data_IF_902810872008
#
_entry.id   IF_902810872008
#
_cell.length_a   1.000
_cell.length_b   1.000
_cell.length_c   1.000
_cell.angle_alpha   90.00
_cell.angle_beta   90.00
_cell.angle_gamma   90.00
#
_symmetry.space_group_name_H-M   'P 1'
#
loop_
_entity.id
_entity.type
_entity.pdbx_description
1 polymer ?
#
# COMPACT_ATOMS: atom_id res chain seq x y z
N UNK A 1 11.42 -75.67 19.13
CA UNK A 1 12.19 -74.53 19.92
C UNK A 1 12.08 -73.10 18.72
N UNK A 2 11.10 -71.90 18.26
CA UNK A 2 10.92 -71.55 17.15
C UNK A 2 10.72 -69.97 18.10
N UNK A 3 11.93 -68.84 17.65
CA UNK A 3 12.01 -68.04 18.51
C UNK A 3 11.67 -67.09 17.83
N UNK A 4 10.57 -66.28 17.78
CA UNK A 4 10.11 -65.43 17.35
C UNK A 4 10.97 -63.53 17.29
N UNK A 5 11.47 -63.38 16.54
CA UNK A 5 11.87 -61.41 16.35
C UNK A 5 10.99 -60.55 16.41
N UNK A 6 10.44 -60.10 17.56
CA UNK A 6 9.83 -59.19 17.30
C UNK A 6 10.92 -58.04 16.87
N UNK A 7 10.03 -57.29 16.24
CA UNK A 7 10.84 -55.94 15.56
C UNK A 7 10.21 -54.70 15.72
N UNK A 8 10.69 -53.93 16.60
CA UNK A 8 10.14 -52.81 17.49
C UNK A 8 10.44 -51.43 16.20
N UNK A 9 9.11 -51.22 15.68
CA UNK A 9 9.21 -50.05 15.04
C UNK A 9 9.10 -48.60 15.90
N UNK A 10 10.21 -47.86 15.75
CA UNK A 10 9.91 -46.24 16.62
C UNK A 10 9.36 -45.87 15.61
N UNK A 11 8.35 -45.52 15.87
CA UNK A 11 7.52 -44.16 14.24
C UNK A 11 8.09 -42.84 15.56
N UNK A 12 9.41 -42.28 14.64
CA UNK A 12 10.04 -40.65 15.38
C UNK A 12 8.90 -40.11 14.50
N UNK A 13 7.85 -39.55 15.42
CA UNK A 13 7.06 -38.44 15.18
C UNK A 13 8.18 -37.01 14.94
N UNK A 14 8.35 -36.32 13.88
CA UNK A 14 8.95 -35.24 13.39
C UNK A 14 7.77 -34.60 13.28
N UNK A 15 7.63 -33.47 14.51
CA UNK A 15 6.98 -32.85 15.06
C UNK A 15 7.34 -31.54 13.79
N UNK A 16 6.95 -31.27 12.76
CA UNK A 16 6.80 -29.85 12.47
C UNK A 16 6.06 -28.83 13.25
N UNK A 17 6.90 -27.98 13.55
CA UNK A 17 6.75 -26.82 14.56
C UNK A 17 6.54 -25.84 13.20
N UNK A 18 5.05 -25.72 12.97
CA UNK A 18 4.70 -24.61 12.14
C UNK A 18 4.96 -23.31 13.15
N UNK A 19 6.22 -22.75 12.63
CA UNK A 19 6.35 -21.48 12.66
C UNK A 19 4.88 -20.56 13.03
N UNK A 20 4.17 -20.54 13.78
CA UNK A 20 3.12 -19.30 13.68
C UNK A 20 4.07 -18.17 13.40
N UNK A 21 3.15 -17.70 11.76
CA UNK A 21 3.48 -16.63 11.15
C UNK A 21 2.89 -15.66 12.11
N UNK A 22 3.46 -14.64 13.03
CA UNK A 22 2.88 -13.11 13.58
C UNK A 22 2.87 -12.25 12.56
N UNK A 23 1.47 -12.25 12.26
CA UNK A 23 1.09 -10.84 11.65
C UNK A 23 0.80 -9.79 11.99
N UNK A 24 1.65 -9.70 13.19
CA UNK A 24 1.76 -8.04 13.57
C UNK A 24 2.57 -8.50 14.45
N UNK A 25 3.84 -7.82 15.05
CA UNK A 25 4.32 -8.32 15.71
C UNK A 25 5.14 -6.25 16.48
N UNK A 26 4.04 -5.51 16.90
CA UNK A 26 4.22 -4.41 17.81
C UNK A 26 4.63 -4.76 19.32
N UNK A 27 4.47 -5.84 19.68
CA UNK A 27 4.55 -5.96 21.06
C UNK A 27 6.06 -6.36 21.82
N UNK A 28 6.55 -7.15 20.41
CA UNK A 28 7.99 -7.29 20.37
C UNK A 28 8.70 -6.33 20.00
N UNK A 29 8.42 -5.22 19.18
CA UNK A 29 8.99 -4.04 18.30
C UNK A 29 9.19 -2.73 19.84
N UNK A 30 7.73 -3.06 20.39
CA UNK A 30 7.63 -2.03 21.63
C UNK A 30 8.55 -2.37 22.99
N UNK A 31 8.99 -3.66 23.23
CA UNK A 31 9.96 -3.93 23.95
C UNK A 31 11.28 -3.88 23.72
N UNK A 32 11.53 -3.62 22.15
CA UNK A 32 12.94 -3.50 21.84
C UNK A 32 13.38 -1.86 21.62
N UNK A 33 12.24 -0.91 21.50
CA UNK A 33 12.41 0.23 21.02
C UNK A 33 12.27 0.86 23.34
N UNK A 34 11.93 -0.05 24.08
CA UNK A 34 11.40 0.38 25.49
C UNK A 34 12.89 0.13 26.10
N UNK A 35 14.19 -0.56 25.65
CA UNK A 35 15.36 -0.42 26.09
C UNK A 35 16.44 0.19 26.12
N UNK A 36 15.93 1.67 25.40
CA UNK A 36 16.20 2.88 25.51
C UNK A 36 15.25 3.49 26.22
N UNK A 37 15.85 3.72 27.89
CA UNK A 37 15.06 4.93 29.08
C UNK A 37 14.35 5.57 28.17
N UNK A 38 14.88 6.99 27.50
CA UNK A 38 14.42 7.86 26.60
C UNK A 38 13.51 7.41 26.05
N UNK A 39 13.50 6.76 24.79
CA UNK A 39 12.12 6.14 24.48
C UNK A 39 11.00 5.37 25.25
N UNK A 40 11.23 4.59 26.35
CA UNK A 40 10.58 4.10 26.88
C UNK A 40 9.71 5.43 28.03
N UNK A 41 10.67 6.26 28.61
CA UNK A 41 9.83 7.73 28.88
C UNK A 41 8.79 8.47 27.88
N UNK A 42 9.10 8.67 26.75
CA UNK A 42 8.12 9.27 25.80
C UNK A 42 6.90 7.96 25.36
N UNK A 43 7.13 6.67 25.30
CA UNK A 43 6.15 6.19 24.90
C UNK A 43 5.21 6.38 26.23
N UNK A 44 5.70 6.31 27.19
CA UNK A 44 5.17 6.57 28.45
C UNK A 44 4.22 7.48 28.80
N UNK A 45 4.82 8.73 28.20
CA UNK A 45 3.94 10.31 28.17
C UNK A 45 3.21 10.19 27.11
N UNK A 46 3.37 9.54 25.94
CA UNK A 46 2.03 9.42 24.88
C UNK A 46 1.00 8.80 25.55
N UNK A 47 1.03 7.62 26.30
CA UNK A 47 0.10 7.09 27.18
C UNK A 47 -0.76 8.04 27.94
N UNK A 48 -0.09 8.47 28.58
CA UNK A 48 -0.52 9.08 29.62
C UNK A 48 -1.15 10.35 29.13
N UNK A 49 -1.01 10.79 28.18
CA UNK A 49 -1.48 11.64 27.57
C UNK A 49 -2.80 11.47 27.11
N UNK A 50 -2.88 9.97 26.48
CA UNK A 50 -4.41 9.54 25.74
C UNK A 50 -5.03 9.49 26.96
N UNK A 51 -4.77 8.75 27.93
CA UNK A 51 -5.48 7.99 28.96
C UNK A 51 -6.22 9.83 29.73
N UNK A 52 -5.34 10.39 30.07
CA UNK A 52 -5.94 11.77 30.64
C UNK A 52 -6.88 12.47 30.24
N UNK A 53 -6.82 12.07 28.28
CA UNK A 53 -7.29 13.01 27.45
C UNK A 53 -9.28 12.15 27.71
N UNK A 54 -9.35 10.82 27.46
CA UNK A 54 -9.89 10.34 27.48
C UNK A 54 -11.16 10.69 28.91
N UNK A 55 -10.34 10.43 29.89
CA UNK A 55 -10.88 10.72 31.30
C UNK A 55 -11.64 11.98 31.46
N UNK A 56 -10.80 13.13 30.62
CA UNK A 56 -11.66 14.31 30.85
C UNK A 56 -12.64 14.32 29.79
N UNK A 57 -12.92 13.96 28.60
CA UNK A 57 -13.64 14.38 27.47
C UNK A 57 -13.37 15.75 26.34
N UNK A 58 -12.20 16.03 27.01
CA UNK A 58 -12.19 17.39 26.43
C UNK A 58 -11.11 17.50 25.30
N UNK A 59 -10.82 16.64 24.04
CA UNK A 59 -10.30 16.51 23.22
C UNK A 59 -11.17 16.59 21.97
N UNK A 60 -12.38 17.18 21.76
CA UNK A 60 -13.19 17.52 20.90
C UNK A 60 -14.14 18.47 20.87
N UNK A 61 -14.08 19.75 22.27
CA UNK A 61 -14.72 20.66 22.33
C UNK A 61 -13.60 21.97 22.48
N UNK A 62 -12.57 21.76 21.86
CA UNK A 62 -11.48 22.95 21.15
C UNK A 62 -12.41 23.16 19.65
N UNK A 63 -12.92 22.47 18.88
CA UNK A 63 -13.49 22.73 17.85
C UNK A 63 -14.89 23.10 17.52
N UNK A 64 -15.14 24.12 17.94
CA UNK A 64 -16.07 24.63 17.68
C UNK A 64 -17.68 23.75 17.56
N UNK A 65 -18.39 23.97 19.05
CA UNK A 65 -19.38 23.67 19.29
C UNK A 65 -19.76 21.63 19.70
N UNK A 66 -20.29 21.89 21.16
CA UNK A 66 -20.65 20.23 21.77
C UNK A 66 -21.89 20.02 21.11
N UNK A 67 -21.90 18.55 20.68
CA UNK A 67 -23.53 17.95 19.83
C UNK A 67 -22.88 16.78 19.56
N UNK A 68 -23.03 15.50 20.10
CA UNK A 68 -22.99 13.90 19.79
C UNK A 68 -23.62 14.18 18.14
N UNK A 69 -22.92 14.13 17.40
CA UNK A 69 -23.33 13.54 15.92
C UNK A 69 -22.98 14.82 14.46
N UNK A 70 -23.18 15.71 14.68
CA UNK A 70 -23.12 16.26 13.49
C UNK A 70 -21.51 17.70 13.58
N UNK A 71 -20.92 17.74 13.91
CA UNK A 71 -20.00 18.67 13.63
C UNK A 71 -18.00 18.31 13.82
N UNK A 72 -17.86 17.22 13.79
CA UNK A 72 -16.30 16.53 14.14
C UNK A 72 -15.94 16.70 12.61
N UNK A 73 -14.79 17.48 12.57
CA UNK A 73 -14.38 17.78 10.67
C UNK A 73 -13.08 16.44 10.83
N UNK A 74 -13.74 16.04 9.39
CA UNK A 74 -12.91 15.04 9.66
C UNK A 74 -11.10 15.44 9.24
N UNK A 75 -10.41 15.01 9.90
CA UNK A 75 -9.01 14.55 9.90
C UNK A 75 -8.44 13.80 8.74
N UNK A 76 -7.52 15.15 7.55
CA UNK A 76 -6.66 14.53 6.81
C UNK A 76 -5.39 14.01 7.17
N UNK A 77 -4.85 13.46 6.79
CA UNK A 77 -3.40 12.83 7.27
C UNK A 77 -2.86 12.71 5.88
N UNK A 78 -1.69 13.51 5.39
CA UNK A 78 -0.82 13.10 4.54
C UNK A 78 0.06 11.77 4.37
N UNK A 79 0.39 11.02 3.30
CA UNK A 79 0.96 9.90 4.02
C UNK A 79 1.84 9.61 2.74
N UNK A 80 2.73 9.44 2.88
CA UNK A 80 4.33 8.73 1.57
C UNK A 80 4.33 7.13 1.56
N UNK A 81 4.63 7.06 0.65
CA UNK A 81 4.50 5.25 0.32
C UNK A 81 6.20 4.68 -0.17
N UNK A 82 7.07 4.38 0.64
CA UNK A 82 8.27 4.22 0.33
C UNK A 82 8.60 2.95 -0.41
N UNK A 83 8.34 2.36 -1.60
CA UNK A 83 8.40 0.78 -1.90
C UNK A 83 9.64 0.41 -1.97
N UNK A 84 10.32 0.04 -1.19
CA UNK A 84 11.48 -0.75 -1.24
C UNK A 84 11.87 -2.42 -2.21
N UNK A 85 12.49 -2.19 -2.90
CA UNK A 85 12.10 -3.78 -3.54
C UNK A 85 13.84 -3.65 -4.19
N UNK A 86 13.47 -5.18 -4.11
CA UNK A 86 14.82 -6.41 -4.73
C UNK A 86 14.65 -6.65 -6.17
N UNK A 87 13.59 -6.60 -6.28
CA UNK A 87 12.80 -7.49 -7.88
C UNK A 87 11.76 -6.83 -8.45
N UNK A 88 11.17 -7.32 -9.52
CA UNK A 88 9.95 -6.52 -10.15
C UNK A 88 9.11 -6.94 -8.88
N UNK A 89 8.66 -8.07 -8.36
CA UNK A 89 7.62 -8.43 -7.87
C UNK A 89 7.27 -7.62 -6.48
N UNK A 90 8.39 -7.37 -5.70
CA UNK A 90 8.48 -6.55 -4.64
C UNK A 90 7.89 -4.98 -4.94
N UNK A 91 8.42 -4.51 -6.48
CA UNK A 91 8.15 -2.94 -6.82
C UNK A 91 7.10 -3.12 -7.22
N UNK A 92 5.69 -2.95 -6.47
CA UNK A 92 4.39 -3.05 -7.03
C UNK A 92 3.78 -2.06 -7.55
N UNK A 93 3.15 -2.35 -7.88
CA UNK A 93 2.66 -0.81 -9.07
C UNK A 93 1.42 0.24 -8.17
N UNK A 94 1.87 1.27 -8.95
CA UNK A 94 1.28 2.50 -8.28
C UNK A 94 -0.43 2.16 -8.32
N UNK A 95 -1.06 1.68 -9.14
CA UNK A 95 -2.41 1.14 -8.98
C UNK A 95 -2.68 0.39 -7.86
N UNK A 96 -1.72 -0.80 -7.51
CA UNK A 96 -1.58 -1.24 -6.09
C UNK A 96 -1.78 -0.67 -4.94
N UNK A 97 -0.66 0.00 -4.67
CA UNK A 97 -0.05 1.14 -3.82
C UNK A 97 -1.49 2.23 -3.45
N UNK A 98 -2.35 2.91 -4.29
CA UNK A 98 -3.25 3.85 -4.11
C UNK A 98 -4.83 2.78 -3.97
N UNK A 99 -4.84 1.63 -4.33
CA UNK A 99 -5.76 0.97 -4.00
C UNK A 99 -5.86 0.80 -2.20
N UNK A 100 -4.65 0.86 -1.93
CA UNK A 100 -4.69 0.94 -0.52
C UNK A 100 -5.05 2.36 0.43
N UNK A 101 -5.09 3.48 -0.27
CA UNK A 101 -5.20 4.57 -0.04
C UNK A 101 -6.44 4.60 0.20
N UNK A 102 -7.53 3.77 -1.02
CA UNK A 102 -8.78 3.52 -1.03
C UNK A 102 -9.45 2.45 -0.21
N UNK A 103 -8.55 1.92 0.36
CA UNK A 103 -9.18 0.79 1.71
C UNK A 103 -9.14 1.16 2.94
N UNK A 104 -7.85 2.15 3.13
CA UNK A 104 -7.97 2.96 4.40
C UNK A 104 -9.03 3.99 4.42
N UNK A 105 -9.26 4.79 3.51
CA UNK A 105 -10.65 5.78 3.49
C UNK A 105 -12.13 5.01 3.61
N UNK A 106 -12.08 3.42 3.21
CA UNK A 106 -13.36 2.98 3.18
C UNK A 106 -13.32 2.75 4.38
N UNK A 107 -12.18 2.01 5.53
CA UNK A 107 -12.43 1.25 6.52
C UNK A 107 -12.57 2.00 7.66
N UNK A 108 -11.50 3.15 7.85
CA UNK A 108 -11.49 4.48 8.63
C UNK A 108 -13.08 5.26 8.82
N UNK A 109 -13.69 4.92 7.61
CA UNK A 109 -14.66 5.62 7.29
C UNK A 109 -16.12 5.30 7.86
N UNK A 110 -15.52 3.54 7.88
CA UNK A 110 -17.15 2.99 8.35
C UNK A 110 -17.92 2.79 6.98
N UNK A 111 -17.47 2.63 5.46
CA UNK A 111 -18.28 2.96 4.05
C UNK A 111 -17.47 1.68 3.62
N UNK A 112 -16.86 0.83 3.68
CA UNK A 112 -16.93 -0.74 3.00
C UNK A 112 -17.95 -1.28 3.09
N UNK A 113 -17.78 -2.11 1.93
CA UNK A 113 -19.16 -3.42 1.74
C UNK A 113 -19.52 -3.66 2.61
N UNK A 114 -18.73 -4.24 3.84
CA UNK A 114 -18.76 -5.67 4.63
C UNK A 114 -18.97 -4.85 6.08
N UNK A 115 -19.66 -3.67 6.13
CA UNK A 115 -20.41 -3.10 6.97
C UNK A 115 -21.62 -3.96 7.43
N UNK A 116 -22.29 -4.79 6.42
CA UNK A 116 -23.59 -5.62 6.80
C UNK A 116 -23.20 -6.55 7.38
N UNK A 117 -21.98 -7.51 7.34
CA UNK A 117 -21.20 -8.47 7.77
C UNK A 117 -21.10 -7.95 9.63
N UNK A 118 -21.05 -6.95 10.08
CA UNK A 118 -21.12 -6.70 11.68
C UNK A 118 -22.00 -7.21 12.24
N UNK A 119 -21.35 -8.05 13.14
CA UNK A 119 -22.32 -9.08 14.43
C UNK A 119 -23.29 -7.87 14.54
N UNK A 120 -24.33 -8.38 14.50
CA UNK A 120 -25.93 -7.24 15.23
C UNK A 120 -25.03 -7.33 16.54
N UNK A 121 -24.57 -7.39 17.30
CA UNK A 121 -24.63 -7.22 18.88
C UNK A 121 -23.85 -6.23 19.33
N UNK A 122 -22.36 -6.20 18.02
CA UNK A 122 -21.22 -4.90 17.84
C UNK A 122 -21.83 -4.06 17.02
N UNK A 123 -23.28 -4.15 16.35
CA UNK A 123 -23.03 -2.54 15.61
C UNK A 123 -23.51 -1.22 16.15
N UNK A 124 -23.79 -1.27 16.69
CA UNK A 124 -23.97 -0.10 17.88
C UNK A 124 -22.82 0.42 17.91
N UNK A 125 -21.84 -0.20 18.69
CA UNK A 125 -20.41 -0.14 18.55
C UNK A 125 -19.25 0.70 18.06
N UNK A 126 -19.72 -0.08 16.13
CA UNK A 126 -19.02 0.40 14.75
C UNK A 126 -19.04 1.99 14.59
N UNK A 127 -17.63 2.27 14.73
CA UNK A 127 -17.17 3.56 14.39
C UNK A 127 -16.83 4.09 13.12
N UNK A 128 -17.56 5.24 13.04
CA UNK A 128 -17.05 6.06 11.15
C UNK A 128 -15.39 7.04 12.60
N UNK A 129 -14.59 6.76 11.65
CA UNK A 129 -13.06 6.84 13.20
C UNK A 129 -12.64 8.47 12.69
N UNK A 130 -13.44 9.30 11.86
CA UNK A 130 -13.45 10.35 11.29
C UNK A 130 -11.99 11.26 10.57
N UNK A 131 -11.41 9.66 10.10
CA UNK A 131 -9.93 9.75 9.27
C UNK A 131 -9.90 9.98 8.16
N UNK A 132 -9.30 10.32 6.92
CA UNK A 132 -8.97 10.16 5.52
C UNK A 132 -7.08 10.27 5.41
N UNK A 133 -6.78 9.18 4.59
CA UNK A 133 -5.78 9.09 4.40
C UNK A 133 -5.56 9.98 2.86
N UNK A 134 -4.11 11.09 2.58
CA UNK A 134 -4.33 11.44 1.19
C UNK A 134 -2.82 11.24 1.32
N UNK A 135 -2.13 10.60 -0.39
CA UNK A 135 -1.11 10.60 -0.67
C UNK A 135 -0.76 11.70 -0.45
N UNK A 136 0.79 12.00 -0.09
CA UNK A 136 1.10 13.52 0.11
C UNK A 136 1.89 14.05 -1.53
N UNK A 137 1.35 15.50 -2.22
CA UNK A 137 1.53 15.83 -3.21
C UNK A 137 2.42 17.03 -3.12
N UNK A 138 3.28 16.98 -1.91
CA UNK A 138 4.38 17.90 -1.84
C UNK A 138 5.09 17.03 -0.59
N UNK A 139 6.06 16.96 -0.93
CA UNK A 139 7.71 16.45 -0.33
C UNK A 139 8.23 17.41 0.61
N UNK A 140 9.12 17.22 1.82
CA UNK A 140 9.81 17.38 2.18
C UNK A 140 10.50 19.15 1.98
N UNK A 141 11.32 18.53 0.79
CA UNK A 141 11.49 19.84 0.04
C UNK A 141 10.88 20.80 -0.61
N UNK A 142 9.41 20.99 -0.09
CA UNK A 142 8.48 21.72 -0.88
C UNK A 142 8.11 21.37 -2.65
N UNK A 143 8.59 20.62 -2.81
CA UNK A 143 8.68 20.32 -4.43
C UNK A 143 7.28 18.90 -4.42
N UNK A 144 7.01 19.21 -5.90
CA UNK A 144 5.60 18.43 -5.98
C UNK A 144 5.87 16.97 -6.10
N UNK A 145 4.71 16.22 -5.88
CA UNK A 145 5.65 14.77 -5.73
C UNK A 145 4.19 14.04 -5.96
N UNK A 146 4.44 12.67 -6.52
CA UNK A 146 3.11 11.64 -6.43
C UNK A 146 3.08 11.01 -4.90
N UNK A 147 3.81 11.01 -3.67
CA UNK A 147 3.88 10.35 -2.46
C UNK A 147 3.97 9.10 -2.86
N UNK A 148 4.38 8.45 -3.48
CA UNK A 148 5.19 7.24 -3.58
C UNK A 148 6.29 7.07 -4.20
N UNK A 149 7.29 6.79 -3.30
CA UNK A 149 9.22 6.63 -3.30
C UNK A 149 9.50 5.38 -3.62
N UNK A 150 9.95 5.39 -4.84
CA UNK A 150 10.79 3.92 -5.37
C UNK A 150 12.17 3.39 -4.78
N UNK A 151 12.21 2.65 -3.93
CA UNK A 151 13.87 2.65 -3.79
C UNK A 151 14.21 0.85 -3.84
N UNK A 152 15.43 1.24 -4.97
CA UNK A 152 15.38 -0.17 -5.31
C UNK A 152 17.17 -0.50 -4.39
N UNK A 153 16.73 -1.71 -4.10
CA UNK A 153 17.55 -2.20 -2.80
C UNK A 153 18.38 -3.55 -2.91
N UNK A 154 19.77 -3.30 -2.43
CA UNK A 154 20.29 -5.43 -2.38
C UNK A 154 20.10 -6.07 -1.36
N UNK A 155 19.18 -5.47 -0.18
CA UNK A 155 18.76 -6.60 0.63
C UNK A 155 17.80 -7.44 0.43
N UNK A 156 17.87 -8.51 0.50
CA UNK A 156 17.15 -9.71 0.21
C UNK A 156 15.52 -9.82 1.27
N UNK A 157 15.68 -8.70 2.13
CA UNK A 157 14.96 -8.77 2.72
C UNK A 157 14.76 -7.88 4.70
N UNK A 158 14.16 -7.34 5.25
CA UNK A 158 14.49 -6.74 6.41
C UNK A 158 13.44 -7.29 7.28
N UNK A 159 14.03 -7.38 8.87
CA UNK A 159 13.73 -7.75 9.94
C UNK A 159 12.78 -6.31 10.83
N UNK A 160 12.45 -6.58 11.78
CA UNK A 160 12.02 -5.46 12.44
C UNK A 160 13.22 -4.62 13.22
N UNK A 161 14.46 -4.59 12.77
CA UNK A 161 15.36 -3.45 13.29
C UNK A 161 15.38 -2.46 12.46
N UNK A 162 14.43 -2.40 12.09
CA UNK A 162 14.15 -0.80 11.47
C UNK A 162 15.10 -0.42 10.32
N UNK A 163 16.22 -1.34 9.85
CA UNK A 163 16.85 -1.32 8.35
C UNK A 163 16.50 -0.61 7.24
N UNK A 164 14.72 -1.34 7.32
CA UNK A 164 13.94 -0.75 6.39
C UNK A 164 13.39 0.78 6.02
N UNK A 165 13.69 1.49 7.53
CA UNK A 165 13.67 3.30 7.65
C UNK A 165 15.19 3.95 7.16
N UNK A 166 15.97 3.46 6.30
CA UNK A 166 17.15 3.95 6.60
C UNK A 166 17.60 3.74 5.31
N UNK A 167 18.26 5.18 4.61
CA UNK A 167 18.91 4.51 2.97
C UNK A 167 20.52 4.23 3.28
N UNK A 168 21.21 4.07 4.82
CA UNK A 168 22.32 4.00 4.70
C UNK A 168 22.61 2.36 4.99
N UNK A 169 21.00 1.24 5.58
CA UNK A 169 20.68 0.25 5.27
C UNK A 169 19.94 -0.79 4.36
N UNK A 170 19.86 0.32 3.18
CA UNK A 170 19.48 -0.41 1.69
C UNK A 170 17.84 0.19 2.22
N UNK A 171 16.80 0.22 2.79
CA UNK A 171 15.72 1.15 3.01
C UNK A 171 15.74 2.62 2.40
N UNK A 172 15.17 3.14 3.31
CA UNK A 172 15.16 4.68 2.76
C UNK A 172 14.08 5.68 4.35
N UNK A 173 15.15 6.64 4.32
CA UNK A 173 15.04 7.67 5.37
C UNK A 173 12.94 7.89 5.55
N UNK A 174 12.63 8.34 6.79
CA UNK A 174 11.12 8.59 7.25
C UNK A 174 11.55 9.88 6.69
N UNK A 175 10.14 10.33 6.03
CA UNK A 175 9.85 12.10 6.03
C UNK A 175 9.22 12.33 7.16
N UNK A 176 9.71 13.99 7.61
CA UNK A 176 8.71 14.57 8.88
C UNK A 176 7.68 14.11 9.27
N UNK A 177 7.48 13.14 10.57
CA UNK A 177 6.71 12.67 10.98
C UNK A 177 5.14 13.84 11.38
N UNK A 178 5.75 14.97 11.48
CA UNK A 178 4.81 15.91 12.09
C UNK A 178 4.04 16.51 10.90
N UNK A 179 4.34 16.03 9.48
CA UNK A 179 3.98 15.97 8.03
C UNK A 179 3.66 15.23 7.55
N UNK A 180 4.08 13.77 7.63
CA UNK A 180 3.53 12.70 6.86
C UNK A 180 3.47 11.44 7.70
N UNK A 181 2.61 10.87 7.68
CA UNK A 181 2.32 9.13 7.92
C UNK A 181 3.53 8.49 7.05
N UNK A 182 4.49 7.80 7.66
CA UNK A 182 5.26 7.28 6.60
C UNK A 182 5.35 5.69 6.70
N UNK A 183 4.88 5.09 4.91
CA UNK A 183 4.52 3.66 5.28
C UNK A 183 5.60 3.13 4.36
N UNK A 184 6.07 1.75 4.80
CA UNK A 184 7.11 1.31 3.73
C UNK A 184 7.03 0.27 3.15
N UNK A 185 7.21 -0.48 2.10
CA UNK A 185 6.43 -1.41 1.56
C UNK A 185 7.58 -2.23 1.16
N UNK A 186 7.93 -3.05 1.74
CA UNK A 186 9.22 -4.51 1.36
C UNK A 186 9.03 -5.77 1.55
N UNK A 187 10.12 -6.56 0.97
CA UNK A 187 10.29 -8.06 1.69
C UNK A 187 10.72 -7.68 3.15
N UNK A 188 10.04 -8.60 3.99
CA UNK A 188 9.83 -8.98 5.35
C UNK A 188 10.56 -9.81 5.17
N UNK A 189 11.19 -10.03 6.30
CA UNK A 189 12.24 -11.61 6.92
C UNK A 189 10.90 -12.72 7.10
N UNK A 190 11.06 -13.90 7.42
CA UNK A 190 10.19 -14.61 7.65
C UNK A 190 9.39 -14.35 8.77
N UNK A 191 8.03 -14.98 8.92
CA UNK A 191 7.35 -14.60 10.08
C UNK A 191 6.70 -13.29 10.27
N UNK A 192 7.21 -12.40 9.81
CA UNK A 192 6.86 -10.67 10.02
C UNK A 192 5.99 -10.35 8.55
N UNK A 193 4.77 -10.36 8.86
CA UNK A 193 3.94 -9.41 7.73
C UNK A 193 4.23 -8.05 7.75
N UNK A 194 3.79 -7.36 9.07
CA UNK A 194 3.68 -5.61 9.36
C UNK A 194 4.04 -5.36 10.79
N UNK A 195 4.66 -4.78 10.90
CA UNK A 195 4.93 -3.70 12.02
C UNK A 195 4.73 -2.57 12.05
N UNK A 196 4.37 -1.68 13.50
CA UNK A 196 4.04 -0.19 13.29
C UNK A 196 4.92 0.43 14.91
N UNK A 197 5.59 1.29 13.99
CA UNK A 197 6.15 2.71 15.51
C UNK A 197 5.27 3.00 16.44
N UNK A 198 5.43 2.63 18.11
CA UNK A 198 4.49 2.81 18.92
C UNK A 198 4.38 4.22 18.75
N UNK A 199 2.90 4.76 19.32
CA UNK A 199 3.02 6.14 19.36
C UNK A 199 4.10 6.75 20.91
N UNK A 200 4.89 7.80 20.54
CA UNK A 200 5.80 8.42 20.79
C UNK A 200 7.12 7.84 20.92
N UNK A 201 7.04 6.69 20.32
CA UNK A 201 9.00 6.76 19.32
C UNK A 201 9.89 7.75 19.07
N UNK A 202 10.97 7.00 18.72
CA UNK A 202 11.67 8.11 17.63
C UNK A 202 11.05 8.42 16.40
N UNK A 203 11.63 9.91 16.16
CA UNK A 203 10.74 10.60 14.40
C UNK A 203 11.48 9.95 13.42
N UNK A 204 12.60 9.33 13.49
CA UNK A 204 13.17 9.07 12.41
C UNK A 204 13.06 7.20 11.97
N UNK A 205 12.00 7.03 12.89
CA UNK A 205 11.30 5.85 12.86
C UNK A 205 10.03 5.65 12.97
N UNK A 206 9.09 6.64 13.21
CA UNK A 206 7.84 6.44 12.87
C UNK A 206 7.41 6.25 11.72
N UNK A 207 6.21 5.57 11.73
CA UNK A 207 5.01 5.28 10.79
C UNK A 207 5.27 3.79 10.51
N UNK A 208 4.92 2.74 9.61
CA UNK A 208 4.29 1.53 9.63
C UNK A 208 5.03 0.50 8.44
N UNK A 209 5.37 -0.48 8.52
CA UNK A 209 6.10 -1.25 7.84
C UNK A 209 4.92 -2.46 7.53
N UNK A 210 4.83 -2.51 6.48
CA UNK A 210 4.20 -3.95 5.66
C UNK A 210 4.30 -4.35 4.59
N UNK A 211 4.85 -5.95 4.58
CA UNK A 211 5.02 -6.83 3.63
C UNK A 211 4.48 -6.86 1.90
N UNK A 212 5.58 -6.06 1.03
CA UNK A 212 4.46 -6.15 -0.08
C UNK A 212 3.58 -6.57 -1.09
N UNK A 213 2.98 -8.02 -0.30
CA UNK A 213 2.18 -8.70 -0.74
C UNK A 213 1.20 -8.92 0.19
N UNK A 214 1.04 -8.17 1.35
CA UNK A 214 0.34 -7.84 2.83
C UNK A 214 -0.59 -6.42 2.21
N UNK A 215 -0.18 -5.73 1.22
CA UNK A 215 -0.56 -4.13 0.90
C UNK A 215 -1.29 -3.70 -0.04
N UNK A 216 -2.57 -3.34 -0.19
CA UNK A 216 -3.39 -3.00 -1.21
C UNK A 216 -4.43 -4.00 -1.40
N UNK A 217 -4.76 -3.77 -2.59
CA UNK A 217 -5.99 -4.74 -3.52
C UNK A 217 -5.03 -5.04 -4.93
N UNK A 218 -5.16 -6.52 -5.18
CA UNK A 218 -5.04 -6.72 -6.34
C UNK A 218 -3.64 -6.88 -7.03
N UNK A 219 -3.22 -7.06 -7.56
CA UNK A 219 -1.74 -7.14 -8.14
C UNK A 219 -0.81 -8.17 -6.99
N UNK A 220 0.25 -7.93 -6.54
CA UNK A 220 1.08 -8.63 -5.65
C UNK A 220 0.21 -9.19 -4.48
N UNK A 221 -1.12 -8.52 -3.87
CA UNK A 221 -1.43 -8.65 -2.56
C UNK A 221 -1.76 -10.03 -2.75
N UNK A 222 -1.84 -10.88 -1.53
CA UNK A 222 -1.78 -12.36 -1.34
C UNK A 222 -3.20 -12.90 -0.18
N UNK A 223 -3.71 -14.09 -0.32
CA UNK A 223 -4.63 -14.19 1.16
C UNK A 223 -3.26 -14.93 2.43
N UNK A 224 -3.86 -14.72 3.10
CA UNK A 224 -5.44 -14.03 4.01
C UNK A 224 -5.10 -12.96 4.23
N UNK A 225 -4.16 -11.76 3.42
CA UNK A 225 -4.07 -10.26 3.38
C UNK A 225 -4.26 -9.55 2.25
N UNK A 226 -4.95 -10.18 1.39
CA UNK A 226 -5.01 -9.85 0.37
C UNK A 226 -6.38 -8.45 0.49
N UNK A 227 -7.46 -8.22 1.40
CA UNK A 227 -8.18 -6.84 1.62
C UNK A 227 -7.68 -5.57 2.02
N UNK A 228 -5.82 -5.37 1.90
CA UNK A 228 -5.12 -4.40 2.87
C UNK A 228 -5.61 -4.17 3.88
N UNK A 229 -6.28 -5.15 4.82
CA UNK A 229 -6.41 -4.48 6.43
C UNK A 229 -5.49 -4.79 7.05
N UNK A 230 -4.51 -5.30 6.74
CA UNK A 230 -3.19 -5.48 7.71
C UNK A 230 -3.03 -4.29 8.17
N UNK A 231 -2.66 -2.88 6.73
CA UNK A 231 -2.44 -1.65 7.15
C UNK A 231 -3.07 -0.75 7.81
N UNK A 232 -4.72 -0.40 7.90
CA UNK A 232 -5.65 -0.67 9.00
C UNK A 232 -5.27 -0.98 10.08
N UNK A 233 -4.75 -2.37 10.46
CA UNK A 233 -4.60 -2.86 11.62
C UNK A 233 -2.95 -1.97 12.33
N UNK A 234 -2.45 -2.12 11.68
CA UNK A 234 -0.87 -1.31 12.10
C UNK A 234 -1.44 0.17 11.87
N UNK A 235 -1.93 0.70 11.33
CA UNK A 235 -2.48 2.42 11.76
C UNK A 235 -3.26 2.49 12.66
N UNK A 236 -4.05 1.35 13.41
CA UNK A 236 -4.42 1.72 14.69
C UNK A 236 -3.44 1.63 15.74
N UNK A 237 -2.58 0.61 15.71
CA UNK A 237 -1.26 0.61 16.31
C UNK A 237 -0.48 1.85 16.67
N UNK A 238 -0.37 2.55 15.04
CA UNK A 238 0.33 4.19 15.35
C UNK A 238 -0.31 5.10 15.72
N UNK A 239 -1.85 4.89 15.89
CA UNK A 239 -2.48 5.66 16.81
C UNK A 239 -2.91 5.16 18.00
N UNK A 240 -1.84 4.34 18.73
CA UNK A 240 -1.97 4.29 19.91
C UNK A 240 -2.93 3.28 20.71
N UNK A 241 -3.82 2.34 19.23
CA UNK A 241 -4.37 1.37 20.05
C UNK A 241 -3.68 0.10 19.96
N UNK A 242 -3.63 -0.79 21.18
CA UNK A 242 -3.77 -2.21 21.40
C UNK A 242 -4.40 -2.96 20.76
N UNK A 243 -4.03 -4.56 20.57
CA UNK A 243 -4.88 -5.67 20.75
C UNK A 243 -5.52 -6.15 21.58
N UNK A 244 -6.70 -6.48 21.41
CA UNK A 244 -7.80 -6.64 21.91
C UNK A 244 -7.86 -7.64 23.55
N UNK A 245 -7.05 -8.23 23.30
CA UNK A 245 -6.02 -9.04 24.23
C UNK A 245 -4.84 -8.18 25.49
N UNK A 246 -4.96 -7.13 25.30
CA UNK A 246 -3.29 -5.99 25.75
C UNK A 246 -2.28 -6.64 26.18
N UNK A 247 -2.07 -7.70 24.73
CA UNK A 247 -0.88 -8.53 24.92
C UNK A 247 -0.57 -9.19 26.38
N UNK A 248 -1.19 -9.58 26.53
CA UNK A 248 -1.66 -10.99 27.94
C UNK A 248 -2.92 -11.43 27.94
N UNK A 249 -2.83 -12.43 28.76
CA UNK A 249 -3.89 -13.03 28.67
C UNK A 249 -5.00 -12.71 29.14
N UNK A 250 -6.34 -12.34 29.00
CA UNK A 250 -7.23 -11.98 29.13
C UNK A 250 -6.97 -10.56 29.92
N UNK A 251 -6.25 -9.63 29.16
CA UNK A 251 -5.51 -8.49 29.61
C UNK A 251 -6.83 -7.37 29.08
N UNK A 252 -6.23 -6.21 29.59
CA UNK A 252 -7.31 -5.04 28.81
C UNK A 252 -6.63 -3.74 27.79
N UNK A 253 -6.82 -4.00 27.01
CA UNK A 253 -6.27 -2.84 26.00
C UNK A 253 -6.26 -1.44 26.01
N UNK A 254 -7.56 -1.33 26.92
CA UNK A 254 -7.29 0.30 27.52
C UNK A 254 -8.55 0.89 26.84
N UNK A 255 -9.38 -0.16 26.27
CA UNK A 255 -11.09 0.46 25.64
C UNK A 255 -12.43 -0.14 26.37
N UNK A 256 -13.35 0.81 26.30
CA UNK A 256 -14.26 0.36 27.64
C UNK A 256 -15.18 -0.38 26.56
N UNK A 257 -15.27 -0.56 25.64
CA UNK A 257 -16.60 -1.31 24.56
C UNK A 257 -15.88 -2.02 24.02
N UNK A 258 -14.56 -2.77 24.35
CA UNK A 258 -13.90 -4.03 23.54
C UNK A 258 -14.17 -4.95 24.82
N UNK A 259 -14.71 -6.21 24.75
CA UNK A 259 -14.82 -7.35 25.08
C UNK A 259 -13.39 -7.94 25.90
N UNK A 260 -13.15 -8.56 26.80
CA UNK A 260 -11.74 -9.00 27.35
C UNK A 260 -11.46 -10.17 26.63
N UNK A 261 -10.65 -10.77 25.49
CA UNK A 261 -10.02 -11.48 25.17
C UNK A 261 -8.77 -11.99 25.44
N UNK A 262 -8.79 -14.15 25.74
CA UNK A 262 -7.52 -14.72 26.16
C UNK A 262 -6.42 -14.57 24.75
N UNK A 263 -6.41 -14.17 23.82
CA UNK A 263 -5.32 -14.17 22.97
C UNK A 263 -5.70 -13.66 21.51
N UNK A 264 -4.68 -13.68 20.60
CA UNK A 264 -5.22 -13.55 19.04
C UNK A 264 -5.88 -14.88 18.64
N UNK A 265 -7.07 -13.97 17.95
CA UNK A 265 -7.23 -14.97 16.96
C UNK A 265 -7.14 -15.20 15.23
N UNK A 266 -6.83 -16.14 14.82
CA UNK A 266 -6.58 -16.82 13.83
C UNK A 266 -7.73 -17.36 12.99
N UNK A 267 -7.23 -16.74 11.36
CA UNK A 267 -8.40 -17.53 10.68
C UNK A 267 -10.07 -17.09 10.88
N UNK A 268 -10.94 -17.60 10.31
CA UNK A 268 -11.99 -16.76 10.59
C UNK A 268 -12.93 -17.41 11.09
N UNK A 269 -13.42 -17.28 12.47
CA UNK A 269 -14.37 -17.72 13.76
C UNK A 269 -15.55 -17.67 12.90
N UNK A 270 -16.84 -18.42 13.53
CA UNK A 270 -17.96 -18.20 13.32
C UNK A 270 -18.89 -18.59 14.24
N UNK A 271 -20.02 -17.61 14.47
CA UNK A 271 -20.66 -17.32 15.95
C UNK A 271 -19.99 -16.63 17.13
N UNK A 272 -20.48 -17.26 18.19
CA UNK A 272 -20.15 -16.50 19.29
C UNK A 272 -18.61 -16.98 19.81
N UNK A 273 -17.48 -16.44 20.06
CA UNK A 273 -16.59 -17.06 20.80
C UNK A 273 -16.45 -16.47 22.35
N UNK A 274 -16.30 -17.49 23.04
CA UNK A 274 -16.08 -16.57 24.07
C UNK A 274 -15.37 -15.60 24.45
N UNK A 275 -15.50 -15.02 25.19
CA UNK A 275 -14.81 -13.89 26.20
C UNK A 275 -14.20 -13.86 27.31
N UNK A 276 -13.21 -13.45 28.17
CA UNK A 276 -12.89 -13.64 29.31
C UNK A 276 -14.34 -12.67 30.73
N UNK A 277 -14.58 -11.90 30.05
CA UNK A 277 -15.36 -11.55 30.83
C UNK A 277 -17.20 -11.82 30.88
N UNK A 278 -17.23 -12.70 29.99
CA UNK A 278 -18.46 -13.90 29.44
C UNK A 278 -19.29 -11.96 28.83
N UNK A 279 -18.65 -11.65 28.13
CA UNK A 279 -19.84 -10.79 27.46
C UNK A 279 -20.23 -11.03 26.46
N UNK A 280 -21.72 -10.79 26.44
CA UNK A 280 -22.97 -11.32 25.50
C UNK A 280 -22.78 -12.04 24.25
N UNK A 281 -21.57 -11.12 23.32
CA UNK A 281 -20.99 -10.75 22.30
C UNK A 281 -20.20 -11.86 22.20
N UNK A 282 -19.67 -12.68 23.10
CA UNK A 282 -18.19 -13.03 23.12
C UNK A 282 -17.21 -12.19 22.66
N UNK A 283 -15.45 -12.77 21.89
CA UNK A 283 -15.20 -11.49 21.77
C UNK A 283 -14.68 -11.21 20.03
N UNK A 284 -14.57 -9.80 20.20
CA UNK A 284 -15.09 -9.16 18.83
C UNK A 284 -13.49 -9.15 17.98
N UNK A 285 -13.82 -10.91 17.40
CA UNK A 285 -13.11 -11.30 16.31
C UNK A 285 -12.69 -10.87 15.03
N UNK A 286 -13.96 -9.66 14.61
CA UNK A 286 -13.85 -8.94 13.48
C UNK A 286 -13.50 -7.59 13.43
N UNK A 287 -13.30 -7.39 14.49
CA UNK A 287 -12.31 -6.08 15.08
C UNK A 287 -10.83 -5.96 14.18
N UNK A 288 -10.56 -4.91 14.03
CA UNK A 288 -8.89 -4.40 13.28
C UNK A 288 -8.07 -4.79 14.25
N UNK A 289 -8.39 -4.83 15.44
CA UNK A 289 -7.02 -4.62 16.28
C UNK A 289 -6.85 -6.34 17.25
N UNK A 290 -7.68 -7.41 16.41
CA UNK A 290 -6.98 -8.76 16.09
C UNK A 290 -6.76 -9.21 15.23
N UNK A 291 -6.17 -10.47 14.95
CA UNK A 291 -5.05 -10.61 14.01
C UNK A 291 -5.97 -12.19 13.28
N UNK A 292 -7.41 -11.66 13.42
CA UNK A 292 -7.95 -12.59 11.53
C UNK A 292 -7.79 -12.28 10.47
N UNK A 293 -7.94 -13.28 9.47
CA UNK A 293 -7.55 -12.44 8.49
C UNK A 293 -8.30 -11.48 7.72
N UNK A 294 -7.99 -11.04 6.54
CA UNK A 294 -8.71 -9.45 6.46
C UNK A 294 -10.30 -9.84 5.36
N UNK A 295 -10.56 -11.32 5.85
CA UNK A 295 -11.62 -11.38 5.31
C UNK A 295 -12.82 -11.35 6.52
N UNK A 296 -12.52 -11.16 7.11
CA UNK A 296 -13.04 -11.33 8.82
C UNK A 296 -13.21 -10.05 9.44
N UNK A 297 -12.01 -8.97 9.36
CA UNK A 297 -12.14 -7.45 9.85
C UNK A 297 -12.90 -6.92 9.26
N UNK A 298 -13.84 -5.97 10.00
CA UNK A 298 -14.65 -4.98 9.22
C UNK A 298 -14.60 -3.64 10.28
N UNK A 299 -14.55 -3.47 10.98
CA UNK A 299 -14.61 -2.27 12.18
C UNK A 299 -13.61 -2.31 13.02
N UNK A 300 -13.50 -1.07 13.66
CA UNK A 300 -13.14 -0.16 14.94
C UNK A 300 -14.54 0.11 16.04
N UNK A 301 -14.30 -0.12 17.15
CA UNK A 301 -15.22 0.31 17.95
C UNK A 301 -15.34 2.17 18.09
N UNK A 302 -16.02 2.58 18.95
CA UNK A 302 -16.86 3.82 19.58
C UNK A 302 -15.31 4.41 20.39
N UNK A 303 -14.96 3.46 21.24
CA UNK A 303 -13.71 3.84 22.23
C UNK A 303 -12.63 3.89 21.51
N UNK A 304 -12.26 2.72 20.63
CA UNK A 304 -10.76 2.96 19.67
C UNK A 304 -11.03 4.29 19.14
N UNK A 305 -12.16 4.45 17.99
CA UNK A 305 -11.89 5.98 17.68
C UNK A 305 -11.64 7.11 18.61
N UNK A 306 -12.16 7.07 19.58
CA UNK A 306 -12.06 8.36 20.97
C UNK A 306 -10.54 8.26 21.32
N UNK A 307 -10.25 6.90 21.33
CA UNK A 307 -8.47 7.05 21.57
C UNK A 307 -7.47 7.26 20.71
N UNK A 308 -8.29 6.82 19.21
CA UNK A 308 -7.52 7.29 17.82
C UNK A 308 -7.33 9.13 18.07
N UNK A 309 -8.31 9.18 18.11
CA UNK A 309 -8.34 11.09 17.67
C UNK A 309 -7.98 11.66 19.49
N UNK A 310 -7.78 11.07 19.98
CA UNK A 310 -7.03 11.37 21.25
C UNK A 310 -5.63 12.03 20.82
N UNK A 311 -5.07 11.26 19.42
CA UNK A 311 -3.38 11.35 19.93
C UNK A 311 -3.61 13.34 18.64
N UNK A 312 -4.72 13.60 18.38
CA UNK A 312 -4.54 14.49 17.85
C UNK A 312 -5.21 16.06 18.68
N UNK A 313 -5.59 15.90 19.61
CA UNK A 313 -5.84 16.95 20.77
C UNK A 313 -4.79 17.99 21.34
N UNK A 314 -5.00 18.87 21.22
CA UNK A 314 -3.89 20.16 21.51
C UNK A 314 -2.94 19.18 22.58
N UNK A 315 -1.65 19.72 22.12
CA UNK A 315 -0.05 19.07 22.68
C UNK A 315 -0.36 17.39 22.41
N UNK A 316 -1.21 16.60 21.91
CA UNK A 316 -0.96 15.33 21.40
C UNK A 316 0.19 14.88 20.56
N UNK A 317 0.73 13.87 20.38
CA UNK A 317 1.87 13.39 19.86
C UNK A 317 1.70 13.36 18.38
N UNK A 318 0.18 13.71 17.93
CA UNK A 318 -0.30 13.85 16.53
C UNK A 318 -0.78 15.16 15.81
N UNK A 319 -0.73 15.76 17.10
CA UNK A 319 -1.32 17.19 17.07
C UNK A 319 -0.76 18.31 15.43
N UNK A 320 0.46 17.85 15.35
CA UNK A 320 1.50 18.58 14.23
C UNK A 320 0.63 17.97 13.03
N UNK A 321 -0.01 17.24 12.71
CA UNK A 321 -0.32 16.89 11.62
C UNK A 321 -1.58 17.24 11.28
N UNK A 322 -2.42 17.85 12.22
CA UNK A 322 -3.42 18.88 11.85
C UNK A 322 -3.28 19.95 10.83
N UNK A 323 -2.12 20.61 10.90
CA UNK A 323 -1.69 21.92 10.46
C UNK A 323 -0.80 21.60 9.07
N UNK A 324 -0.79 20.23 8.45
CA UNK A 324 0.39 19.54 7.62
C UNK A 324 -0.27 20.12 6.52
N UNK A 325 0.19 20.49 5.34
CA UNK A 325 0.05 21.26 4.26
C UNK A 325 0.41 20.88 2.94
N UNK A 326 1.09 19.18 3.23
CA UNK A 326 1.68 18.17 2.25
C UNK A 326 0.92 17.36 1.55
N UNK A 327 -0.71 17.17 1.30
CA UNK A 327 -1.35 17.25 0.82
C UNK A 327 -2.25 18.38 -0.19
N UNK A 328 -1.83 19.38 0.11
CA UNK A 328 -2.63 21.06 -0.59
C UNK A 328 -2.06 20.64 -1.87
N UNK A 329 -2.88 20.57 -2.90
CA UNK A 329 -1.95 20.86 -4.23
C UNK A 329 -1.32 21.82 -4.52
N UNK A 330 -0.22 22.18 -4.84
CA UNK A 330 0.56 23.15 -5.37
C UNK A 330 -0.10 23.08 -6.52
N UNK A 331 -0.49 24.85 -6.73
CA UNK A 331 -1.17 24.93 -7.88
C UNK A 331 0.27 25.02 -8.71
N UNK A 332 0.61 23.60 -9.54
CA UNK A 332 1.50 23.62 -10.53
C UNK A 332 1.81 24.58 -11.00
N UNK A 333 2.85 25.42 -11.11
CA UNK A 333 3.20 26.31 -12.33
C UNK A 333 2.34 26.21 -13.19
N UNK A 334 1.87 26.63 -13.76
CA UNK A 334 0.80 27.10 -15.19
C UNK A 334 1.26 26.26 -16.03
N UNK A 335 1.84 25.44 -16.43
CA UNK A 335 2.71 24.61 -17.70
C UNK A 335 3.05 26.03 -18.26
N UNK A 336 4.55 26.29 -18.26
CA UNK A 336 4.94 27.13 -19.18
C UNK A 336 4.29 26.38 -20.77
N UNK A 337 3.49 28.07 -21.14
CA UNK A 337 3.04 27.30 -22.69
C UNK A 337 4.45 26.33 -23.31
N UNK A 338 3.91 25.12 -23.30
CA UNK A 338 4.83 23.91 -24.05
C UNK A 338 4.60 24.26 -24.93
N UNK A 339 5.69 25.07 -26.06
CA UNK A 339 5.91 24.78 -27.33
C UNK A 339 5.78 23.54 -27.75
N UNK A 340 4.72 23.73 -27.95
CA UNK A 340 4.53 22.16 -28.91
C UNK A 340 5.85 21.03 -29.22
N UNK A 341 6.90 20.39 -28.39
CA UNK A 341 7.55 19.55 -28.88
C UNK A 341 7.11 19.18 -29.75
N UNK A 342 7.63 19.65 -30.59
CA UNK A 342 6.65 18.66 -32.26
C UNK A 342 7.25 17.35 -31.98
N UNK A 343 6.13 16.65 -31.79
CA UNK A 343 6.30 14.95 -31.91
C UNK A 343 7.33 14.59 -32.24
N UNK A 344 8.05 14.19 -32.26
CA UNK A 344 9.09 13.92 -33.66
C UNK A 344 8.58 12.32 -34.53
N UNK A 345 7.58 12.84 -35.01
CA UNK A 345 6.43 12.19 -35.53
C UNK A 345 7.41 11.80 -37.26
N UNK A 346 7.40 10.49 -36.92
CA UNK A 346 8.14 9.96 -38.15
C UNK A 346 6.75 10.06 -39.40
N UNK A 347 6.40 10.36 -40.32
CA UNK A 347 5.86 10.55 -41.16
C UNK A 347 6.14 9.32 -42.31
N UNK A 348 4.76 8.39 -42.69
CA UNK A 348 4.88 7.57 -43.59
C UNK A 348 3.47 7.45 -44.73
N UNK A 349 3.77 8.11 -45.38
CA UNK A 349 2.98 8.63 -46.52
C UNK A 349 3.79 8.08 -48.34
N UNK A 350 2.54 7.88 -49.02
CA UNK A 350 1.06 7.58 -48.95
C UNK A 350 0.56 6.67 -48.04
N UNK A 351 -0.83 6.95 -47.24
CA UNK A 351 -1.52 5.66 -46.96
C UNK A 351 -2.42 5.81 -46.70
N UNK A 352 -2.91 4.95 -47.65
CA UNK A 352 -3.15 4.03 -47.78
C UNK A 352 -2.04 4.23 -49.25
N UNK A 353 -1.96 3.14 -49.96
CA UNK A 353 -0.78 3.33 -51.21
C UNK A 353 -0.77 1.98 -52.16
N UNK A 354 -0.73 1.99 -53.09
CA UNK A 354 -0.91 1.32 -54.41
C UNK A 354 0.25 1.27 -54.89
N UNK A 355 1.82 0.91 -54.64
CA UNK A 355 3.01 1.14 -55.31
C UNK A 355 4.05 1.25 -54.10
N UNK A 356 4.11 2.93 -53.43
CA UNK A 356 4.99 2.73 -52.35
C UNK A 356 5.10 3.72 -51.33
N UNK A 357 5.63 3.45 -50.66
CA UNK A 357 5.71 4.60 -49.14
C UNK A 357 6.77 5.29 -48.90
N UNK A 358 6.93 6.68 -48.45
CA UNK A 358 7.80 7.34 -48.16
C UNK A 358 7.92 7.46 -46.17
N UNK A 359 9.16 7.26 -45.98
CA UNK A 359 9.26 7.30 -44.43
C UNK A 359 10.28 8.77 -44.32
N UNK A 360 9.90 9.49 -44.04
CA UNK A 360 10.36 10.39 -43.40
C UNK A 360 10.38 10.95 -42.31
N UNK A 361 11.94 10.70 -41.74
CA UNK A 361 12.48 10.96 -40.42
C UNK A 361 12.81 12.40 -40.20
N UNK A 362 12.80 13.61 -40.59
CA UNK A 362 13.43 14.48 -39.92
C UNK A 362 13.11 15.21 -39.69
N UNK A 363 12.35 15.14 -38.53
CA UNK A 363 12.18 15.19 -37.01
C UNK A 363 12.63 14.28 -35.54
N UNK A 364 13.50 13.42 -36.22
CA UNK A 364 14.25 12.00 -35.95
C UNK A 364 15.46 11.51 -36.40
N UNK A 365 16.48 12.11 -36.22
CA UNK A 365 17.61 11.82 -36.84
C UNK A 365 18.15 10.94 -36.77
N UNK A 366 17.92 10.38 -35.18
CA UNK A 366 18.29 8.92 -34.52
C UNK A 366 18.25 7.86 -35.21
N UNK A 367 17.26 7.91 -35.88
CA UNK A 367 16.60 6.78 -36.95
C UNK A 367 17.51 6.08 -38.31
N UNK A 368 18.22 7.28 -38.12
CA UNK A 368 19.16 6.93 -40.16
C UNK A 368 20.03 5.63 -38.98
N UNK A 369 20.39 4.95 -40.08
CA UNK A 369 21.15 3.55 -39.67
C UNK A 369 19.91 2.71 -38.92
N UNK A 370 18.91 2.72 -38.67
CA UNK A 370 18.11 2.01 -38.82
C UNK A 370 17.11 1.54 -39.33
N UNK A 371 17.05 -0.61 -38.83
CA UNK A 371 15.88 -1.00 -39.77
C UNK A 371 15.00 -0.57 -39.72
N UNK A 372 14.65 -0.47 -41.07
CA UNK A 372 12.86 -0.20 -41.35
C UNK A 372 12.42 -1.96 -42.05
N UNK A 373 11.50 -2.79 -40.72
CA UNK A 373 10.84 -3.49 -41.29
C UNK A 373 8.96 -3.95 -41.50
N UNK A 374 8.57 -4.71 -42.61
CA UNK A 374 7.36 -5.02 -42.78
C UNK A 374 6.97 -6.04 -42.43
N UNK A 375 6.19 -6.11 -41.77
CA UNK A 375 5.40 -7.67 -41.17
C UNK A 375 3.86 -7.42 -41.81
N UNK A 376 3.37 -8.62 -42.36
CA UNK A 376 2.02 -9.37 -42.17
C UNK A 376 1.29 -9.35 -41.35
N UNK A 377 0.05 -9.37 -41.18
CA UNK A 377 -0.75 -9.57 -40.23
C UNK A 377 -0.68 -10.55 -39.07
N UNK A 378 0.15 -11.44 -39.94
CA UNK A 378 0.39 -13.15 -38.78
C UNK A 378 1.55 -12.78 -38.43
N UNK A 379 2.52 -11.41 -38.43
CA UNK A 379 3.41 -10.93 -37.52
C UNK A 379 4.52 -11.49 -38.53
N UNK A 380 4.57 -12.54 -39.74
CA UNK A 380 6.28 -12.78 -39.89
C UNK A 380 6.73 -11.20 -41.14
N UNK A 381 7.65 -11.26 -41.27
CA UNK A 381 8.36 -10.02 -41.63
C UNK A 381 8.50 -10.39 -43.56
N UNK A 382 7.76 -9.47 -44.06
CA UNK A 382 7.56 -9.66 -45.54
C UNK A 382 9.04 -8.79 -46.09
N UNK A 383 8.99 -7.99 -45.70
CA UNK A 383 10.23 -6.93 -46.30
C UNK A 383 11.40 -5.56 -45.49
N UNK A 384 12.34 -6.00 -45.48
CA UNK A 384 13.16 -4.85 -44.81
C UNK A 384 14.23 -3.66 -45.54
N UNK A 385 14.22 -2.92 -45.03
CA UNK A 385 14.97 -1.21 -45.55
C UNK A 385 15.45 -0.67 -44.79
N UNK A 386 17.02 -0.61 -44.79
CA UNK A 386 17.88 0.53 -44.09
C UNK A 386 17.60 1.88 -44.19
N UNK A 387 17.44 2.29 -43.26
CA UNK A 387 17.24 3.68 -43.29
C UNK A 387 18.41 4.68 -43.41
N UNK A 388 19.04 5.43 -44.77
CA UNK A 388 20.00 6.07 -45.24
C UNK A 388 20.32 7.42 -45.45
N UNK A 389 18.49 8.06 -45.44
CA UNK A 389 18.55 8.67 -45.02
C UNK A 389 17.15 9.57 -45.08
N UNK A 390 17.27 11.04 -44.53
CA UNK A 390 16.22 11.62 -44.52
C UNK A 390 14.70 11.08 -44.31
N UNK A 391 14.66 10.99 -45.78
CA UNK A 391 13.39 10.43 -46.55
C UNK A 391 13.89 9.45 -47.48
N UNK A 392 13.25 8.47 -47.10
CA UNK A 392 13.42 7.10 -47.60
C UNK A 392 12.10 6.02 -48.37
N UNK A 393 12.59 6.00 -49.39
CA UNK A 393 11.04 5.53 -50.25
C UNK A 393 11.23 3.93 -50.15
N UNK A 394 10.39 2.82 -50.18
CA UNK A 394 10.06 1.80 -49.69
C UNK A 394 9.04 1.13 -51.28
N UNK A 395 9.41 0.49 -51.97
CA UNK A 395 8.55 -0.03 -52.98
C UNK A 395 7.85 -1.39 -52.30
N UNK A 396 6.64 -1.19 -52.65
CA UNK A 396 5.66 -2.28 -52.13
C UNK A 396 4.84 -3.06 -53.19
N UNK A 397 4.93 -2.73 -54.49
CA UNK A 397 4.35 -3.16 -55.48
C UNK A 397 4.09 -5.15 -55.45
N UNK A 398 5.38 -5.79 -54.80
CA UNK A 398 5.67 -7.52 -54.65
C UNK A 398 4.31 -7.45 -53.62
N UNK A 399 4.24 -6.48 -53.05
CA UNK A 399 3.17 -7.47 -51.78
C UNK A 399 1.73 -7.28 -52.29
N UNK A 400 1.15 -7.71 -51.85
CA UNK A 400 -0.39 -8.13 -52.21
C UNK A 400 -1.65 -6.98 -51.57
N UNK A 401 -2.65 -6.81 -51.48
CA UNK A 401 -3.56 -6.11 -50.80
C UNK A 401 -3.82 -6.74 -49.71
N UNK A 402 -3.85 -5.48 -48.89
CA UNK A 402 -3.75 -5.98 -47.62
C UNK A 402 -3.36 -4.91 -46.39
N UNK A 403 -3.82 -5.50 -45.23
CA UNK A 403 -2.51 -4.27 -43.93
C UNK A 403 -1.66 -5.25 -43.27
N UNK A 404 -0.85 -4.32 -43.40
CA UNK A 404 1.26 -4.35 -43.11
C UNK A 404 1.40 -3.62 -41.89
N UNK A 405 2.32 -3.77 -41.24
CA UNK A 405 3.10 -2.92 -39.93
C UNK A 405 4.45 -2.61 -39.91
N UNK A 406 4.54 -1.56 -40.66
CA UNK A 406 6.16 -0.71 -40.58
C UNK A 406 6.33 -0.69 -39.37
N UNK A 407 7.82 -1.11 -38.62
CA UNK A 407 8.50 -0.71 -37.19
C UNK A 407 9.70 -0.26 -37.99
N UNK A 408 10.45 0.16 -37.10
CA UNK A 408 11.59 1.55 -37.31
C UNK A 408 12.36 1.34 -36.06
N UNK A 409 13.16 0.26 -36.28
CA UNK A 409 14.05 0.38 -35.03
C UNK A 409 13.19 -0.01 -33.54
N UNK A 410 12.90 -0.11 -32.66
CA UNK A 410 12.14 -0.58 -31.78
C UNK A 410 10.94 -0.10 -31.27
N UNK A 411 10.38 1.13 -32.45
CA UNK A 411 9.11 1.85 -32.37
C UNK A 411 8.00 1.06 -32.49
N UNK A 412 7.00 1.90 -31.78
CA UNK A 412 6.09 1.65 -32.12
C UNK A 412 5.55 1.21 -33.54
N UNK A 413 4.48 0.11 -34.02
CA UNK A 413 3.94 -0.23 -35.51
C UNK A 413 2.95 0.49 -36.05
N UNK A 414 3.58 1.17 -37.25
CA UNK A 414 2.71 2.30 -37.96
C UNK A 414 2.02 1.11 -38.58
N UNK A 415 0.46 1.45 -39.12
CA UNK A 415 -0.48 0.74 -39.79
C UNK A 415 -0.38 1.31 -41.39
N UNK A 416 -0.13 -0.02 -42.41
CA UNK A 416 -0.34 0.60 -43.48
C UNK A 416 -0.99 -0.28 -44.20
N UNK A 417 -2.38 0.21 -45.39
CA UNK A 417 -2.94 -0.33 -46.07
C UNK A 417 -2.55 -0.18 -47.54
N UNK A 418 -2.20 -1.14 -47.72
CA UNK A 418 -1.88 -1.90 -49.56
C UNK A 418 -3.00 -2.20 -50.61
N UNK A 419 -3.49 -1.11 -51.52
CA UNK A 419 -4.34 -1.56 -52.30
C UNK A 419 -4.02 -1.55 -53.51
N UNK A 420 -4.52 -2.61 -54.72
CA UNK A 420 -4.20 -2.20 -56.11
C UNK A 420 -4.94 -1.17 -56.46
N UNK A 421 -4.29 -0.60 -57.16
CA UNK A 421 -4.70 1.00 -57.41
C UNK A 421 -5.75 1.00 -58.70
N UNK A 422 -6.81 0.55 -58.61
CA UNK A 422 -7.93 0.72 -59.66
C UNK A 422 -8.94 1.53 -58.78
N UNK A 423 -8.52 3.02 -59.13
CA UNK A 423 -9.23 3.78 -59.79
C UNK A 423 -10.05 3.62 -60.86
N UNK A 424 -11.28 3.30 -60.50
CA UNK A 424 -12.41 3.76 -61.93
C UNK A 424 -13.71 4.49 -60.91
N UNK A 425 -14.24 5.58 -61.17
CA UNK A 425 -15.39 6.20 -61.26
C UNK A 425 -16.09 6.35 -60.30
#
# INVERSE_FOLDING_TARGET
MKSFLLAVFSIVFIGFASLAQNSCALHEYQQQIAKDPNSKSRLQQAESFINNHLQHKEYLSGTQGGGHGNGMSVIRIPVVIHVIYNNADQNISDQQVLSQIEVLNKEFRLKHADTSLIPAVFRSLAADCMLEFVVASVNPQGYATTGIVRKKTNASGFGMDDKIKFSSTGGDNAWDRDKYLNIWVGNLAAGVVAYSSPLGGPKETDGVVIRYNAFGLNGKAAQPYAKGRIAVHEIGHWLGLRHLWGDQYCGNDGVDDTPLQGGATRGCPSGIVKSCDNSIGGIMYNNYMDITNDDCMNMFTLGQRDKMLAAFANGGPRYALLSSTASTAIPLPEPLPIEPVAEKAIRVFPNPTASSITIDINSDQNLLGKVASIHNQLGQQVMQVLITKSTTSINLQSLRDGIYFLRIGGSKPYKLFKTSGNNNP
#
